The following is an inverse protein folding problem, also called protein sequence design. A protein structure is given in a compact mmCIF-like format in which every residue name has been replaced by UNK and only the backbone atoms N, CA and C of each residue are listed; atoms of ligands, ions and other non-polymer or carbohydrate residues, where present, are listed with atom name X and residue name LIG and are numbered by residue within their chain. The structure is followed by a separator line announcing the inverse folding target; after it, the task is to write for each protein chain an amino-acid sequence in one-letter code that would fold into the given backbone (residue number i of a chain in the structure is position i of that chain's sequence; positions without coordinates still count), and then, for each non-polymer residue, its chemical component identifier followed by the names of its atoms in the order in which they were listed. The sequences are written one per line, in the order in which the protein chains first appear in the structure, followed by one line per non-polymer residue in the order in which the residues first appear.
data_IF_284325996658
#
_entry.id   IF_284325996658
#
_cell.length_a   1.000
_cell.length_b   1.000
_cell.length_c   1.000
_cell.angle_alpha   90.00
_cell.angle_beta   90.00
_cell.angle_gamma   90.00
#
_symmetry.space_group_name_H-M   'P 1'
#
loop_
_entity.id
_entity.type
_entity.pdbx_description
1 polymer ?
#
# COMPACT_ATOMS: atom_id res chain seq x y z
N UNK A 1 20.36 -2.63 19.52
CA UNK A 1 20.47 -3.25 18.05
C UNK A 1 21.73 -2.79 17.61
N UNK A 2 22.72 -3.65 16.97
CA UNK A 2 23.44 -2.48 16.18
C UNK A 2 22.86 -3.10 14.76
N UNK A 3 22.53 -1.63 14.19
CA UNK A 3 21.79 -2.09 12.35
C UNK A 3 22.82 -2.49 11.70
N UNK A 4 22.17 -3.42 11.23
CA UNK A 4 22.77 -4.24 10.11
C UNK A 4 23.27 -3.43 9.15
N UNK A 5 24.60 -3.20 7.95
CA UNK A 5 24.55 -2.35 6.78
C UNK A 5 23.38 -2.27 6.20
N UNK A 6 22.69 -3.56 5.56
CA UNK A 6 21.41 -3.70 4.96
C UNK A 6 20.85 -2.60 5.10
N UNK A 7 19.97 -2.79 6.91
CA UNK A 7 19.42 -1.85 6.99
C UNK A 7 19.33 -0.53 7.16
N UNK A 8 20.80 0.01 6.84
CA UNK A 8 20.76 1.23 6.63
C UNK A 8 21.06 1.62 5.43
N UNK A 9 21.16 1.04 4.32
CA UNK A 9 20.72 0.99 3.04
C UNK A 9 19.87 1.06 2.79
N UNK A 10 18.75 0.41 3.44
CA UNK A 10 17.04 0.40 3.33
C UNK A 10 16.31 2.00 3.73
N UNK A 11 16.98 2.12 5.00
CA UNK A 11 16.34 3.69 5.71
C UNK A 11 16.92 4.68 5.22
N UNK A 12 18.04 4.59 4.45
CA UNK A 12 18.43 5.59 3.60
C UNK A 12 17.62 5.70 1.89
N UNK A 13 17.07 4.89 1.97
CA UNK A 13 16.48 4.81 0.40
C UNK A 13 14.86 5.44 0.11
N UNK A 14 15.00 7.35 0.22
CA UNK A 14 14.40 8.51 0.04
C UNK A 14 12.75 7.88 0.05
N UNK A 15 12.57 7.44 -1.39
CA UNK A 15 11.24 6.83 -1.48
C UNK A 15 10.44 5.87 -0.67
N UNK A 16 11.09 4.79 -0.02
CA UNK A 16 10.49 3.81 0.89
C UNK A 16 10.92 4.34 2.28
N UNK A 17 11.63 5.10 2.82
CA UNK A 17 12.46 5.29 3.95
C UNK A 17 11.33 5.50 5.07
N UNK A 18 10.29 6.33 4.91
CA UNK A 18 9.02 6.63 6.25
C UNK A 18 8.43 5.09 6.42
N UNK A 19 7.89 4.59 5.51
CA UNK A 19 7.40 3.54 6.00
C UNK A 19 7.92 2.35 6.36
N UNK A 20 9.56 2.25 6.00
CA UNK A 20 10.31 1.14 6.31
C UNK A 20 10.78 1.74 7.79
N UNK A 21 10.69 2.86 8.28
CA UNK A 21 11.00 3.31 9.40
C UNK A 21 10.26 3.12 10.80
N UNK A 22 8.88 3.51 9.99
CA UNK A 22 7.85 2.57 11.09
C UNK A 22 7.68 1.52 11.58
N UNK A 23 8.09 0.12 10.32
CA UNK A 23 8.04 -1.07 10.37
C UNK A 23 9.35 -1.82 10.94
N UNK A 24 10.42 -0.83 10.75
CA UNK A 24 11.94 -1.55 11.38
C UNK A 24 11.18 -1.17 13.19
N UNK A 25 10.33 0.06 13.60
CA UNK A 25 10.50 0.33 15.09
C UNK A 25 9.66 -0.67 15.32
N UNK A 26 8.74 -0.77 14.85
CA UNK A 26 8.02 -2.24 15.09
C UNK A 26 8.43 -3.87 14.86
N UNK A 27 9.78 -3.38 14.36
CA UNK A 27 10.24 -4.98 14.63
C UNK A 27 10.11 -6.24 12.91
N UNK A 28 8.89 -5.52 12.48
CA UNK A 28 8.20 -6.13 11.69
C UNK A 28 9.16 -6.74 10.44
N UNK A 29 10.32 -6.14 10.03
CA UNK A 29 11.43 -6.52 9.08
C UNK A 29 12.40 -7.15 9.97
N UNK A 30 12.32 -7.07 10.76
CA UNK A 30 13.82 -8.45 11.47
C UNK A 30 13.42 -9.69 11.57
N UNK A 31 14.63 -10.61 10.91
CA UNK A 31 14.25 -11.73 10.56
C UNK A 31 14.15 -13.00 11.47
N UNK A 32 14.68 -12.85 12.78
CA UNK A 32 14.69 -13.93 13.68
C UNK A 32 14.21 -13.14 15.51
N UNK A 33 13.16 -11.75 15.40
CA UNK A 33 13.16 -11.31 16.28
C UNK A 33 12.19 -11.77 16.80
N UNK A 34 11.75 -11.95 18.01
CA UNK A 34 10.84 -12.67 18.78
C UNK A 34 9.79 -10.64 18.93
N UNK A 35 10.15 -9.70 19.00
CA UNK A 35 9.82 -8.21 19.31
C UNK A 35 8.66 -8.10 18.28
N UNK A 36 8.57 -8.71 17.32
CA UNK A 36 7.15 -8.74 15.87
C UNK A 36 6.22 -8.99 16.46
N UNK A 37 6.30 -9.98 17.11
CA UNK A 37 4.95 -11.18 17.89
C UNK A 37 4.62 -10.31 18.85
N UNK A 38 5.30 -9.74 19.28
CA UNK A 38 4.80 -8.72 20.79
C UNK A 38 3.29 -7.68 20.39
N UNK A 39 3.72 -7.27 19.17
CA UNK A 39 2.41 -6.34 18.97
C UNK A 39 1.07 -6.75 17.39
N UNK A 40 1.92 -8.38 17.27
CA UNK A 40 0.55 -8.97 16.29
C UNK A 40 0.03 -9.65 17.61
N UNK A 41 0.78 -10.03 18.12
CA UNK A 41 -0.40 -11.09 19.30
C UNK A 41 -1.53 -10.42 19.59
N UNK A 42 -1.20 -9.34 20.34
CA UNK A 42 -2.23 -8.41 21.19
C UNK A 42 -3.38 -7.78 20.20
N UNK A 43 -2.61 -7.63 19.36
CA UNK A 43 -3.74 -7.02 18.05
C UNK A 43 -4.82 -7.76 17.65
N UNK A 44 -4.22 -9.09 17.67
CA UNK A 44 -4.90 -10.49 16.63
C UNK A 44 -6.09 -10.89 17.73
N UNK A 45 -5.35 -10.86 18.99
CA UNK A 45 -6.25 -11.61 20.17
C UNK A 45 -7.43 -10.10 20.55
N UNK A 46 -7.20 -8.84 20.39
CA UNK A 46 -8.22 -7.88 20.12
C UNK A 46 -9.12 -7.83 18.95
N UNK A 47 -8.96 -8.62 17.63
CA UNK A 47 -9.37 -8.29 16.78
C UNK A 47 -10.27 -9.80 16.58
N UNK A 48 -10.04 -10.62 17.04
CA UNK A 48 -11.13 -12.09 17.57
C UNK A 48 -12.24 -11.53 18.91
N UNK A 49 -11.41 -10.87 19.74
CA UNK A 49 -12.46 -10.24 20.99
C UNK A 49 -14.06 -9.02 19.80
N UNK A 50 -13.63 -8.52 19.12
CA UNK A 50 -14.04 -7.77 18.14
C UNK A 50 -15.46 -8.25 17.11
N UNK A 51 -14.78 -9.49 16.87
CA UNK A 51 -15.74 -10.84 16.24
C UNK A 51 -16.21 -10.97 16.94
N UNK A 52 -16.03 -11.76 18.18
CA UNK A 52 -16.93 -12.25 18.97
C UNK A 52 -18.04 -11.15 19.38
N UNK A 53 -18.33 -9.77 19.86
CA UNK A 53 -18.95 -9.00 19.84
C UNK A 53 -19.83 -8.54 18.98
N UNK A 54 -19.49 -9.25 17.16
CA UNK A 54 -20.49 -9.09 16.36
C UNK A 54 -21.30 -10.01 16.59
N UNK A 55 -20.79 -10.99 17.09
CA UNK A 55 -21.98 -12.49 17.67
C UNK A 55 -22.89 -12.18 18.66
N UNK A 56 -22.45 -11.23 19.74
CA UNK A 56 -23.06 -10.66 20.57
C UNK A 56 -24.20 -9.88 20.38
N UNK A 57 -24.00 -9.18 19.61
CA UNK A 57 -24.96 -8.02 18.36
C UNK A 57 -25.62 -8.41 18.02
N UNK A 58 -25.83 -9.89 17.33
CA UNK A 58 -26.38 -10.27 16.34
C UNK A 58 -27.96 -9.85 16.69
N UNK A 59 -28.45 -9.19 15.89
CA UNK A 59 -30.08 -8.83 16.07
C UNK A 59 -30.23 -7.39 15.72
N UNK A 60 -29.30 -6.52 16.36
CA UNK A 60 -29.52 -5.00 16.32
C UNK A 60 -28.05 -4.96 15.04
N UNK A 61 -28.47 -4.70 13.71
CA UNK A 61 -27.97 -4.61 12.62
C UNK A 61 -27.06 -3.03 12.89
N UNK A 62 -27.49 -2.13 13.01
CA UNK A 62 -26.93 -0.84 13.27
C UNK A 62 -25.71 -1.26 14.25
N UNK A 63 -25.81 -1.58 15.15
CA UNK A 63 -24.28 -2.34 16.23
C UNK A 63 -23.43 -3.40 15.52
N UNK A 64 -24.02 -4.01 15.03
CA UNK A 64 -23.19 -4.81 14.07
C UNK A 64 -22.84 -4.76 13.04
N UNK A 65 -23.07 -3.29 11.93
CA UNK A 65 -22.50 -2.70 10.39
C UNK A 65 -21.32 -1.71 11.47
N UNK A 66 -21.86 -1.40 12.60
CA UNK A 66 -20.28 -0.24 13.16
C UNK A 66 -19.33 -0.94 13.56
N UNK A 67 -19.85 -1.86 14.75
CA UNK A 67 -18.69 -2.77 15.31
C UNK A 67 -17.87 -4.08 14.10
N UNK A 68 -18.94 -4.41 12.83
CA UNK A 68 -18.42 -4.60 12.18
C UNK A 68 -16.75 -3.91 10.99
N UNK A 69 -16.92 -2.47 11.01
CA UNK A 69 -16.11 -1.93 10.39
C UNK A 69 -14.75 -1.64 11.39
N UNK A 70 -14.65 -1.48 12.34
CA UNK A 70 -13.78 -1.94 13.34
C UNK A 70 -12.87 -2.98 12.92
N UNK A 71 -13.61 -4.09 13.24
CA UNK A 71 -13.44 -5.57 13.38
C UNK A 71 -12.70 -5.99 11.89
N UNK A 72 -13.19 -4.88 10.43
CA UNK A 72 -12.60 -5.59 9.53
C UNK A 72 -11.06 -4.76 9.07
N UNK A 73 -11.12 -3.39 9.78
CA UNK A 73 -9.94 -3.27 9.67
C UNK A 73 -9.10 -3.16 10.28
N UNK A 74 -8.99 -3.68 11.54
CA UNK A 74 -7.80 -4.82 12.60
C UNK A 74 -7.64 -6.07 11.81
N UNK A 75 -8.60 -6.62 11.37
CA UNK A 75 -8.15 -7.42 10.91
C UNK A 75 -7.72 -7.65 9.71
N UNK A 76 -7.84 -6.59 8.59
CA UNK A 76 -6.97 -6.27 7.38
C UNK A 76 -5.76 -6.09 7.47
N UNK A 77 -5.26 -5.12 8.68
CA UNK A 77 -4.06 -5.20 9.87
C UNK A 77 -3.34 -6.35 9.78
N UNK A 78 -3.92 -6.68 10.85
CA UNK A 78 -3.46 -8.08 11.05
C UNK A 78 -3.31 -8.77 9.92
N UNK A 79 -3.47 -8.79 8.83
CA UNK A 79 -3.23 -9.79 7.42
C UNK A 79 -2.20 -9.42 6.74
N UNK A 80 -1.90 -7.95 6.79
CA UNK A 80 -1.18 -7.08 6.48
C UNK A 80 0.38 -7.60 6.67
N UNK A 81 0.28 -7.66 8.44
CA UNK A 81 1.66 -7.46 8.87
C UNK A 81 2.06 -8.92 8.98
N UNK A 82 0.98 -9.80 8.91
CA UNK A 82 1.41 -11.47 8.87
C UNK A 82 2.50 -11.73 7.39
N UNK A 83 1.43 -11.43 6.51
CA UNK A 83 2.02 -11.50 4.89
C UNK A 83 3.33 -11.02 5.27
N UNK A 84 3.20 -9.93 5.52
CA UNK A 84 4.75 -9.31 5.50
C UNK A 84 6.07 -10.37 6.71
N UNK A 85 5.47 -10.44 7.77
CA UNK A 85 6.58 -11.35 8.35
C UNK A 85 6.65 -12.97 7.94
N UNK A 86 5.64 -13.72 7.49
CA UNK A 86 6.09 -14.89 6.56
C UNK A 86 6.43 -14.88 5.22
N UNK A 87 6.23 -13.30 4.66
CA UNK A 87 7.05 -13.27 3.18
C UNK A 87 8.78 -12.63 3.60
N UNK A 88 9.10 -12.37 4.78
CA UNK A 88 10.70 -11.41 5.12
C UNK A 88 11.38 -11.42 3.95
N UNK A 89 12.00 -12.69 3.54
CA UNK A 89 12.61 -12.81 2.51
C UNK A 89 12.38 -12.40 1.13
N UNK A 90 11.24 -12.08 0.65
CA UNK A 90 10.69 -11.96 -0.38
C UNK A 90 10.51 -10.25 -0.36
N UNK A 91 10.10 -9.88 0.86
CA UNK A 91 9.85 -7.99 0.85
C UNK A 91 11.35 -7.73 1.12
N UNK A 92 12.56 -8.47 1.67
CA UNK A 92 13.46 -7.96 1.94
C UNK A 92 14.36 -7.87 0.59
N UNK A 93 14.53 -8.71 -0.05
CA UNK A 93 14.74 -9.25 -1.47
C UNK A 93 14.05 -7.89 -2.68
N UNK A 94 12.79 -7.55 -2.41
CA UNK A 94 12.35 -6.27 -3.12
C UNK A 94 12.79 -4.90 -2.72
N UNK A 95 12.57 -4.94 -1.55
CA UNK A 95 13.28 -3.63 -0.56
C UNK A 95 15.05 -3.28 -1.57
N UNK A 96 15.71 -4.17 -1.42
CA UNK A 96 16.89 -4.49 -1.99
C UNK A 96 16.99 -3.75 -2.91
N UNK A 97 16.13 -4.39 -4.02
CA UNK A 97 16.19 -4.41 -5.45
C UNK A 97 15.54 -2.69 -5.68
N UNK A 98 14.66 -2.17 -4.91
CA UNK A 98 14.19 -0.77 -4.68
C UNK A 98 15.19 0.15 -4.54
N UNK A 99 16.48 -0.39 -3.69
CA UNK A 99 17.64 0.55 -3.30
C UNK A 99 18.36 0.45 -4.63
N UNK A 100 19.09 -0.44 -4.71
CA UNK A 100 19.92 -0.79 -6.11
C UNK A 100 19.65 0.07 -7.34
N UNK A 101 18.15 -0.01 -7.98
CA UNK A 101 18.14 0.84 -8.84
C UNK A 101 17.68 2.03 -8.58
N UNK A 102 16.71 2.47 -7.27
CA UNK A 102 17.50 4.32 -7.05
C UNK A 102 18.65 4.67 -6.90
N UNK A 103 19.17 3.73 -6.10
CA UNK A 103 21.64 4.09 -6.16
C UNK A 103 21.11 4.65 -8.11
N UNK A 104 20.92 3.62 -8.62
CA UNK A 104 21.72 3.98 -10.58
C UNK A 104 21.14 4.73 -10.77
N UNK A 105 19.50 5.17 -10.40
CA UNK A 105 19.02 6.27 -11.22
C UNK A 105 20.10 7.58 -10.91
N UNK A 106 20.16 8.00 -9.55
CA UNK A 106 20.47 9.02 -8.92
C UNK A 106 22.02 8.88 -9.63
N UNK A 107 22.92 8.29 -9.81
CA UNK A 107 23.97 8.22 -10.58
C UNK A 107 24.07 8.57 -12.32
N UNK A 108 22.99 8.69 -12.79
CA UNK A 108 22.72 8.84 -13.95
C UNK A 108 23.06 10.36 -14.15
N UNK A 109 23.86 11.23 -14.89
CA UNK A 109 24.04 12.86 -14.85
C UNK A 109 23.08 13.24 -15.43
N UNK A 110 22.07 12.69 -16.15
CA UNK A 110 20.98 13.53 -17.13
C UNK A 110 20.03 14.10 -16.15
N UNK A 111 20.20 15.54 -16.56
CA UNK A 111 19.26 16.68 -14.87
C UNK A 111 17.74 16.48 -15.52
N UNK A 112 17.46 15.85 -16.32
CA UNK A 112 15.64 15.56 -16.23
C UNK A 112 15.26 14.01 -15.59
N UNK A 113 16.33 13.25 -16.25
CA UNK A 113 15.98 11.89 -15.00
C UNK A 113 16.26 12.45 -13.28
N UNK A 114 16.79 12.73 -13.03
CA UNK A 114 17.19 13.26 -11.46
C UNK A 114 16.40 14.26 -10.52
N UNK A 115 15.65 15.43 -11.88
CA UNK A 115 14.50 16.01 -11.80
C UNK A 115 13.37 15.29 -11.11
N UNK A 116 13.18 14.10 -11.97
CA UNK A 116 12.05 13.11 -12.45
C UNK A 116 11.90 12.57 -11.29
N UNK A 117 13.06 11.84 -10.51
CA UNK A 117 13.48 10.97 -9.41
C UNK A 117 13.04 11.86 -8.01
N UNK A 118 13.37 12.97 -8.18
CA UNK A 118 13.46 13.88 -6.64
C UNK A 118 11.76 14.44 -6.60
N UNK A 119 11.25 14.97 -7.76
CA UNK A 119 9.64 15.25 -7.48
C UNK A 119 8.72 13.93 -7.19
N UNK A 120 9.26 12.58 -8.20
CA UNK A 120 8.56 11.17 -7.54
C UNK A 120 8.82 11.28 -6.19
N UNK A 121 10.06 10.61 -5.85
CA UNK A 121 10.01 10.71 -4.56
C UNK A 121 9.66 12.16 -2.98
N UNK A 122 9.74 12.80 -3.40
CA UNK A 122 8.88 13.84 -3.07
C UNK A 122 7.91 13.69 -2.84
N UNK A 123 6.97 13.29 -3.66
CA UNK A 123 5.24 12.77 -3.82
C UNK A 123 5.28 11.73 -2.72
N UNK A 124 6.29 10.17 -2.99
CA UNK A 124 5.64 9.37 -2.30
C UNK A 124 5.87 9.65 -0.68
N UNK A 125 7.03 10.86 -0.40
CA UNK A 125 7.12 10.89 1.07
C UNK A 125 6.48 11.69 1.56
N UNK A 126 5.46 12.91 0.85
CA UNK A 126 4.42 13.63 1.56
C UNK A 126 3.39 12.76 1.59
N UNK A 127 2.80 11.71 0.65
CA UNK A 127 1.40 10.95 0.90
C UNK A 127 2.25 9.83 2.10
N UNK A 128 3.05 9.64 1.99
CA UNK A 128 3.60 8.33 3.09
C UNK A 128 3.70 9.62 4.36
N UNK A 129 3.93 10.31 4.79
CA UNK A 129 3.82 11.49 6.04
C UNK A 129 2.18 11.89 6.69
N UNK A 130 1.39 12.11 5.14
CA UNK A 130 0.23 12.65 4.85
C UNK A 130 -0.83 11.77 5.57
N UNK A 131 -0.58 10.14 5.29
CA UNK A 131 -1.50 9.01 4.99
C UNK A 131 -1.15 8.93 6.57
N UNK A 132 0.16 8.93 7.32
CA UNK A 132 0.44 8.33 8.61
C UNK A 132 -0.13 9.26 9.87
N UNK A 133 -0.21 10.78 9.32
CA UNK A 133 -0.77 11.55 10.17
C UNK A 133 -2.27 12.10 10.09
N UNK A 134 -2.57 11.67 9.25
CA UNK A 134 -4.19 11.66 8.89
C UNK A 134 -4.53 10.41 10.02
N UNK A 135 -3.52 9.40 9.35
CA UNK A 135 -4.39 7.80 10.23
C UNK A 135 -3.89 8.38 11.60
N UNK A 136 -2.98 9.08 12.19
CA UNK A 136 -2.90 9.09 13.45
C UNK A 136 -4.01 10.24 14.07
N UNK A 137 -4.09 11.12 13.60
CA UNK A 137 -4.97 12.38 13.84
C UNK A 137 -6.51 11.09 14.10
N UNK A 138 -7.16 10.94 13.05
CA UNK A 138 -8.51 10.05 13.10
C UNK A 138 -8.37 8.86 14.22
N UNK A 139 -7.60 8.27 14.07
CA UNK A 139 -7.08 7.14 15.57
C UNK A 139 -7.35 7.35 17.10
N UNK A 140 -6.95 8.76 17.24
CA UNK A 140 -6.87 9.70 18.18
C UNK A 140 -8.39 10.19 18.57
N UNK A 141 -9.18 10.92 17.64
CA UNK A 141 -10.12 11.13 17.48
C UNK A 141 -11.44 9.97 17.93
N UNK A 142 -11.21 8.51 17.65
CA UNK A 142 -11.91 7.52 18.20
C UNK A 142 -11.72 7.11 19.13
N UNK A 143 -10.50 7.53 19.82
CA UNK A 143 -10.14 6.68 21.11
C UNK A 143 -10.73 7.78 22.27
N UNK A 144 -10.56 9.32 21.81
CA UNK A 144 -10.99 10.16 22.65
C UNK A 144 -12.73 10.52 22.60
N UNK A 145 -13.39 10.00 21.19
CA UNK A 145 -14.64 10.02 21.35
C UNK A 145 -15.62 9.84 22.53
N UNK A 146 -15.47 8.65 23.03
CA UNK A 146 -16.15 7.93 24.31
C UNK A 146 -15.89 8.88 25.75
N UNK A 147 -15.17 9.75 25.69
CA UNK A 147 -15.08 10.48 26.81
C UNK A 147 -15.23 11.78 26.85
N UNK A 148 -16.42 11.95 25.41
CA UNK A 148 -16.66 13.14 25.36
C UNK A 148 -18.51 12.40 25.33
N UNK A 149 -18.78 11.79 24.84
CA UNK A 149 -20.08 10.99 24.66
C UNK A 149 -21.04 11.26 25.76
N UNK A 150 -20.65 11.05 26.74
CA UNK A 150 -21.07 10.74 27.92
C UNK A 150 -21.68 9.64 28.18
N UNK A 151 -21.04 8.54 29.53
CA UNK A 151 -20.99 7.36 29.72
C UNK A 151 -20.00 6.58 29.42
N UNK A 152 -20.01 4.96 30.10
CA UNK A 152 -19.04 4.08 29.80
C UNK A 152 -18.78 3.73 28.65
N UNK A 153 -18.93 4.21 27.35
CA UNK A 153 -18.25 3.32 26.05
C UNK A 153 -16.62 3.29 26.05
N UNK A 154 -16.80 1.96 25.31
CA UNK A 154 -15.79 1.72 25.00
C UNK A 154 -15.32 2.26 23.62
N UNK A 155 -13.63 2.47 23.05
CA UNK A 155 -13.52 3.13 21.59
C UNK A 155 -13.70 2.16 20.51
N UNK A 156 -13.93 0.67 21.00
CA UNK A 156 -13.89 0.02 19.88
C UNK A 156 -14.94 -1.34 21.19
N UNK A 157 -16.12 -1.15 19.82
CA UNK A 157 -17.06 -2.96 20.54
C UNK A 157 -15.71 -4.25 20.72
N UNK A 158 -16.16 -4.90 21.76
CA UNK A 158 -15.30 -6.32 22.36
C UNK A 158 -16.87 -7.10 22.95
N UNK A 159 -16.36 -8.18 23.11
CA UNK A 159 -16.93 -9.22 23.93
C UNK A 159 -16.42 -10.33 24.69
N UNK A 160 -16.30 -10.33 26.38
CA UNK A 160 -15.59 -11.37 26.60
C UNK A 160 -16.34 -12.18 27.57
N UNK A 161 -16.45 -13.29 27.50
CA UNK A 161 -17.64 -14.07 27.59
C UNK A 161 -17.27 -13.54 29.35
N UNK A 162 -18.65 -14.23 30.11
CA UNK A 162 -18.39 -13.64 31.62
C UNK A 162 -18.09 -12.40 32.69
N UNK A 163 -17.58 -11.61 31.64
CA UNK A 163 -16.87 -9.97 32.50
C UNK A 163 -17.66 -9.66 31.85
N UNK A 164 -18.04 -8.59 32.77
CA UNK A 164 -19.12 -6.73 32.93
C UNK A 164 -17.96 -6.06 32.36
N UNK A 165 -17.76 -5.70 31.21
CA UNK A 165 -17.30 -4.75 30.28
C UNK A 165 -17.01 -3.53 30.91
N UNK A 166 -18.49 -3.18 31.35
CA UNK A 166 -18.81 -2.26 32.23
C UNK A 166 -18.60 -1.57 33.26
N UNK A 167 -17.97 -2.77 34.14
CA UNK A 167 -17.83 -2.47 35.34
C UNK A 167 -16.42 -2.23 35.96
N UNK A 168 -16.46 -1.96 37.29
CA UNK A 168 -15.08 -0.74 37.51
C UNK A 168 -14.28 -2.39 38.47
N UNK A 169 -13.15 -2.72 38.17
CA UNK A 169 -12.01 -1.84 37.55
C UNK A 169 -11.69 -2.26 36.25
N UNK A 170 -12.47 -3.35 35.84
CA UNK A 170 -12.49 -4.11 33.91
C UNK A 170 -12.33 -2.85 33.26
N UNK A 171 -13.23 -1.78 33.02
CA UNK A 171 -13.72 -0.85 31.77
C UNK A 171 -12.53 -0.44 31.95
N UNK A 172 -12.28 0.69 33.33
CA UNK A 172 -10.28 1.30 32.88
C UNK A 172 -9.43 0.33 32.48
N UNK A 173 -9.14 -0.72 32.61
CA UNK A 173 -8.41 -1.53 31.88
C UNK A 173 -8.49 -2.07 30.55
N UNK A 174 -9.26 -1.95 30.25
CA UNK A 174 -9.85 -2.28 28.54
C UNK A 174 -9.76 -1.11 27.78
N UNK A 175 -10.47 -0.24 28.39
CA UNK A 175 -10.26 1.33 27.56
C UNK A 175 -9.02 1.48 27.67
N UNK A 176 -7.89 1.22 29.00
CA UNK A 176 -6.55 1.47 28.35
C UNK A 176 -5.97 0.87 27.48
N UNK A 177 -5.88 -0.44 27.68
CA UNK A 177 -5.48 -1.61 26.87
C UNK A 177 -6.13 -1.12 25.50
N UNK A 178 -7.13 -0.92 24.63
CA UNK A 178 -7.41 -0.66 23.77
C UNK A 178 -6.77 0.94 23.32
N UNK A 179 -6.95 1.97 23.95
CA UNK A 179 -6.02 3.21 23.91
C UNK A 179 -4.28 2.59 23.37
N UNK A 180 -3.73 1.25 23.99
CA UNK A 180 -2.59 1.69 23.93
C UNK A 180 -2.64 0.92 22.54
N UNK A 181 -2.97 -0.49 22.33
CA UNK A 181 -3.41 -1.62 20.94
C UNK A 181 -3.68 -0.64 19.89
N UNK A 182 -4.70 0.56 20.03
CA UNK A 182 -4.77 1.50 18.75
C UNK A 182 -3.71 1.76 17.98
N UNK A 183 -2.36 2.45 18.09
CA UNK A 183 -1.39 2.86 17.85
C UNK A 183 -0.29 1.48 16.87
N UNK A 184 0.44 0.05 17.75
CA UNK A 184 0.03 -0.58 16.89
C UNK A 184 -0.38 -0.69 15.64
N UNK A 185 -2.04 -1.17 16.07
CA UNK A 185 -2.72 -1.65 14.50
C UNK A 185 -3.12 -0.62 13.75
N UNK A 186 -2.22 0.73 13.80
CA UNK A 186 -2.25 1.72 13.00
C UNK A 186 -0.98 1.36 12.41
N UNK A 187 -0.23 1.48 12.69
CA UNK A 187 1.21 1.32 12.36
C UNK A 187 1.33 0.12 11.29
N UNK A 188 0.67 -0.91 11.90
CA UNK A 188 0.19 -1.89 11.01
C UNK A 188 -0.56 -1.78 9.58
N UNK A 189 -1.51 -0.81 9.83
CA UNK A 189 -2.34 -1.21 8.36
C UNK A 189 -1.83 0.23 7.60
N UNK A 190 -1.27 1.11 8.03
CA UNK A 190 -1.43 2.72 7.22
C UNK A 190 -0.05 2.32 6.47
N UNK A 191 1.19 2.09 6.95
CA UNK A 191 2.40 2.26 6.35
C UNK A 191 2.56 1.11 4.78
N UNK A 192 1.65 0.43 5.42
CA UNK A 192 1.31 -0.83 3.85
C UNK A 192 1.06 0.03 3.04
N UNK A 193 -0.33 0.93 2.93
CA UNK A 193 -1.09 1.57 1.87
C UNK A 193 -0.16 2.65 0.74
N UNK A 194 0.74 3.54 2.18
CA UNK A 194 1.74 4.25 1.68
C UNK A 194 2.85 3.87 0.71
N UNK A 195 3.21 2.36 1.44
CA UNK A 195 4.39 1.44 0.87
C UNK A 195 4.11 1.47 -0.59
N UNK A 196 2.73 0.81 -0.76
CA UNK A 196 2.54 0.26 -1.96
C UNK A 196 2.43 1.41 -3.12
N UNK A 197 1.60 2.70 -2.43
CA UNK A 197 1.60 3.60 -3.13
C UNK A 197 3.18 4.31 -3.76
N UNK A 198 4.24 3.97 -2.77
CA UNK A 198 5.48 4.15 -3.39
C UNK A 198 6.14 3.71 -4.15
N UNK A 199 5.83 2.41 -4.11
CA UNK A 199 6.42 1.44 -5.04
C UNK A 199 5.60 1.43 -6.37
N UNK A 200 4.83 1.94 -6.49
CA UNK A 200 4.13 2.10 -7.67
C UNK A 200 4.32 3.61 -8.74
N UNK A 201 4.77 4.02 -7.79
CA UNK A 201 5.49 5.40 -7.79
C UNK A 201 6.58 5.45 -8.50
N UNK A 202 7.44 4.84 -7.80
CA UNK A 202 8.70 4.50 -8.28
C UNK A 202 8.90 3.29 -9.38
N UNK A 203 8.09 2.43 -9.82
CA UNK A 203 7.51 2.02 -11.17
C UNK A 203 7.73 2.80 -11.87
N UNK A 204 6.65 3.90 -12.11
CA UNK A 204 6.33 5.08 -12.97
C UNK A 204 7.42 5.70 -13.01
N UNK A 205 8.52 6.29 -12.24
CA UNK A 205 9.67 6.66 -12.85
C UNK A 205 10.63 6.01 -13.31
N UNK A 206 10.35 4.74 -13.44
CA UNK A 206 11.01 3.55 -14.17
C UNK A 206 10.83 3.40 -15.45
N UNK A 207 9.34 3.84 -15.66
CA UNK A 207 8.57 4.06 -16.89
C UNK A 207 8.98 5.08 -17.70
N UNK A 208 9.03 6.22 -17.11
CA UNK A 208 9.22 7.49 -17.66
C UNK A 208 10.72 7.81 -18.13
N UNK A 209 11.27 7.25 -17.26
CA UNK A 209 13.41 6.87 -17.71
C UNK A 209 12.82 6.34 -19.05
N UNK A 210 12.53 4.85 -18.99
CA UNK A 210 12.53 4.61 -20.87
C UNK A 210 11.86 5.49 -21.91
N UNK A 211 11.03 5.87 -21.14
CA UNK A 211 10.01 7.42 -22.24
C UNK A 211 11.20 8.31 -22.38
N UNK A 212 11.82 8.30 -21.61
CA UNK A 212 12.81 9.84 -22.29
C UNK A 212 13.98 9.45 -22.62
N UNK A 213 14.45 8.04 -22.07
CA UNK A 213 16.09 6.73 -23.31
C UNK A 213 15.29 6.94 -24.98
N UNK A 214 14.20 6.64 -25.19
CA UNK A 214 13.41 6.40 -26.12
C UNK A 214 13.17 7.74 -26.91
N UNK A 215 12.87 9.22 -25.98
CA UNK A 215 12.77 10.37 -26.86
C UNK A 215 14.46 10.76 -27.33
N UNK A 216 15.36 10.46 -26.47
CA UNK A 216 16.81 11.07 -26.72
C UNK A 216 17.34 10.22 -27.58
N UNK A 217 16.78 9.33 -28.01
CA UNK A 217 17.74 8.88 -29.01
C UNK A 217 16.66 9.49 -30.60
N UNK A 218 16.13 10.15 -30.63
CA UNK A 218 15.38 10.65 -31.56
C UNK A 218 16.65 11.36 -32.13
N UNK A 219 16.68 11.97 -31.35
CA UNK A 219 17.71 13.40 -31.14
C UNK A 219 19.25 12.52 -31.46
N UNK A 220 19.59 12.03 -30.59
CA UNK A 220 21.10 11.27 -30.73
C UNK A 220 21.37 10.52 -31.79
N UNK A 221 19.86 9.94 -32.77
CA UNK A 221 20.54 8.75 -33.64
C UNK A 221 20.55 7.59 -33.09
N UNK A 222 19.96 6.54 -33.48
CA UNK A 222 19.59 5.09 -33.34
C UNK A 222 20.76 4.58 -33.17
N UNK A 223 21.72 4.27 -31.96
CA UNK A 223 22.51 2.96 -31.65
C UNK A 223 21.95 2.26 -31.53
N UNK A 224 22.72 0.76 -32.05
CA UNK A 224 22.03 -0.76 -31.96
C UNK A 224 22.25 -1.15 -29.96
N UNK A 225 23.38 -0.50 -29.70
CA UNK A 225 24.14 -1.00 -28.14
C UNK A 225 23.11 0.21 -27.20
N UNK A 226 22.10 1.29 -27.29
CA UNK A 226 21.64 2.06 -26.73
C UNK A 226 20.08 1.21 -26.87
N UNK A 227 19.82 0.45 -27.73
CA UNK A 227 18.27 0.11 -27.78
C UNK A 227 18.12 -0.83 -27.07
N UNK A 228 19.50 -1.56 -27.09
CA UNK A 228 19.55 -3.00 -26.56
C UNK A 228 19.79 -2.76 -24.55
N UNK A 229 20.04 -2.08 -24.08
CA UNK A 229 19.87 -1.50 -23.04
C UNK A 229 18.67 -0.45 -22.46
N UNK A 230 17.92 -0.08 -23.70
CA UNK A 230 16.29 0.17 -23.38
C UNK A 230 15.72 -1.26 -22.75
N UNK A 231 15.64 -2.01 -23.93
CA UNK A 231 15.32 -3.66 -23.79
C UNK A 231 15.39 -4.13 -22.56
N UNK A 232 16.65 -3.80 -22.17
CA UNK A 232 16.98 -4.82 -21.05
C UNK A 232 16.34 -3.79 -19.42
N UNK A 233 16.74 -2.09 -19.52
CA UNK A 233 15.59 -1.73 -18.68
C UNK A 233 14.16 -1.58 -18.85
N UNK A 234 13.33 -1.93 -20.11
CA UNK A 234 12.24 -1.95 -19.89
C UNK A 234 11.55 -3.62 -19.39
N UNK A 235 12.46 -4.64 -19.57
CA UNK A 235 12.61 -5.90 -18.55
C UNK A 235 12.61 -5.90 -17.18
N UNK A 236 13.54 -5.11 -16.73
CA UNK A 236 13.86 -4.95 -15.52
C UNK A 236 12.56 -4.37 -14.69
N UNK A 237 11.70 -3.50 -15.66
CA UNK A 237 10.27 -2.42 -14.97
C UNK A 237 9.40 -4.25 -15.39
N UNK A 238 9.71 -4.45 -15.71
CA UNK A 238 8.47 -5.53 -16.03
C UNK A 238 8.67 -6.71 -14.80
N UNK A 239 9.97 -7.41 -14.86
CA UNK A 239 10.55 -8.03 -13.54
C UNK A 239 9.97 -7.05 -12.09
N UNK A 240 10.45 -6.20 -11.93
CA UNK A 240 10.07 -5.25 -10.94
C UNK A 240 8.37 -5.28 -10.40
N UNK A 241 7.41 -4.85 -11.51
CA UNK A 241 5.87 -4.66 -11.05
C UNK A 241 5.26 -6.42 -10.85
N UNK A 242 6.22 -7.25 -11.50
CA UNK A 242 5.27 -8.81 -11.46
C UNK A 242 6.35 -9.23 -9.89
N UNK A 243 7.32 -8.79 -9.07
CA UNK A 243 7.60 -9.07 -8.09
C UNK A 243 6.58 -8.11 -7.09
N UNK A 244 6.36 -6.60 -7.28
CA UNK A 244 5.45 -6.25 -6.37
C UNK A 244 4.17 -6.92 -6.48
N UNK A 245 3.61 -7.32 -7.54
CA UNK A 245 2.14 -7.80 -7.78
C UNK A 245 2.76 -9.32 -6.90
N UNK A 246 3.19 -10.03 -6.40
CA UNK A 246 3.80 -11.44 -5.83
C UNK A 246 3.47 -11.11 -4.79
N UNK A 247 3.85 -9.44 -4.13
CA UNK A 247 3.79 -8.97 -2.54
C UNK A 247 2.36 -8.85 -2.25
N UNK A 248 1.56 -8.19 -2.93
CA UNK A 248 0.81 -7.23 -3.22
C UNK A 248 -0.77 -7.89 -3.54
N UNK A 249 -0.67 -8.62 -4.60
CA UNK A 249 -2.06 -9.37 -5.08
C UNK A 249 -3.15 -10.23 -4.15
N UNK A 250 -2.72 -11.25 -2.73
CA UNK A 250 -3.72 -11.24 -1.95
C UNK A 250 -4.36 -10.70 -1.08
N UNK A 251 -3.21 -9.50 -0.39
CA UNK A 251 -4.07 -8.49 0.22
C UNK A 251 -4.73 -7.79 -0.70
N UNK A 252 -4.67 -7.30 -1.74
CA UNK A 252 -5.40 -6.25 -2.33
C UNK A 252 -7.03 -6.86 -2.96
N UNK A 253 -6.96 -8.10 -2.87
CA UNK A 253 -7.65 -9.02 -3.45
C UNK A 253 -8.83 -8.91 -2.14
N UNK A 254 -8.61 -9.52 -1.01
CA UNK A 254 -9.15 -9.49 0.47
C UNK A 254 -9.41 -8.25 1.04
N UNK A 255 -8.62 -6.81 0.32
CA UNK A 255 -9.46 -5.95 1.28
C UNK A 255 -9.90 -5.25 0.20
N UNK A 256 -10.27 -5.61 -1.36
CA UNK A 256 -10.81 -5.06 -2.31
C UNK A 256 -12.76 -5.80 -1.74
N UNK A 257 -12.46 -6.90 -1.64
CA UNK A 257 -14.01 -7.51 -1.07
C UNK A 257 -14.56 -7.18 0.13
N UNK A 258 -13.52 -7.40 1.15
CA UNK A 258 -13.70 -7.21 2.44
C UNK A 258 -14.52 -5.52 3.03
N UNK A 259 -13.78 -4.32 2.20
CA UNK A 259 -13.97 -2.61 2.15
C UNK A 259 -15.40 -2.80 0.59
N UNK A 260 -15.75 -3.80 -0.37
CA UNK A 260 -16.72 -3.48 -1.15
C UNK A 260 -17.92 -4.19 -0.80
N UNK A 261 -17.90 -4.98 0.63
CA UNK A 261 -18.83 -5.79 1.73
C UNK A 261 -19.11 -4.78 2.28
N UNK A 262 -18.23 -4.05 3.16
CA UNK A 262 -18.46 -2.87 4.19
C UNK A 262 -19.30 -1.68 3.74
N UNK A 263 -18.90 -1.25 2.65
CA UNK A 263 -19.03 -0.06 2.07
C UNK A 263 -20.76 -0.49 1.20
N UNK A 264 -21.05 -1.27 1.01
CA UNK A 264 -22.76 -1.91 0.56
C UNK A 264 -23.79 -2.10 1.95
N UNK A 265 -22.76 -2.63 3.58
CA UNK A 265 -23.62 -2.81 4.65
C UNK A 265 -23.67 -0.92 5.37
N UNK A 266 -22.79 0.03 4.69
CA UNK A 266 -22.97 1.26 5.32
C UNK A 266 -23.41 2.45 4.39
N UNK A 267 -23.78 2.02 3.74
CA UNK A 267 -24.76 2.26 2.47
C UNK A 267 -26.39 1.82 2.94
N UNK A 268 -26.20 0.62 2.98
CA UNK A 268 -27.53 0.62 3.37
C UNK A 268 -27.65 1.17 4.93
N UNK A 269 -26.94 0.63 5.93
CA UNK A 269 -27.09 1.73 7.47
C UNK A 269 -27.75 3.38 7.48
N UNK A 270 -26.86 3.96 6.00
CA UNK A 270 -27.26 5.47 6.08
C UNK A 270 -29.21 5.28 5.96
N UNK A 271 -29.76 4.13 4.93
CA UNK A 271 -31.32 4.19 4.84
C UNK A 271 -32.18 4.46 5.85
N UNK A 272 -31.48 3.60 6.94
CA UNK A 272 -32.02 3.65 8.14
C UNK A 272 -31.85 4.26 9.41
N UNK A 273 -30.76 5.18 9.55
CA UNK A 273 -30.63 6.15 10.51
C UNK A 273 -31.02 7.28 10.41
N UNK A 274 -31.79 7.53 11.89
CA UNK A 274 -32.60 8.90 11.88
C UNK A 274 -31.86 10.01 12.29
N UNK A 275 -31.04 10.10 13.18
CA UNK A 275 -30.42 10.49 13.83
C UNK A 275 -28.64 11.07 13.24
N UNK A 276 -29.31 12.48 13.26
CA UNK A 276 -28.23 13.37 12.40
C UNK A 276 -26.30 13.15 12.88
N UNK A 277 -26.12 13.15 13.90
CA UNK A 277 -24.88 12.80 14.74
C UNK A 277 -24.45 11.60 14.11
N UNK A 278 -25.16 10.11 13.94
CA UNK A 278 -24.87 8.67 13.06
C UNK A 278 -24.59 8.50 12.32
N UNK A 279 -25.43 9.93 11.11
CA UNK A 279 -25.72 9.75 9.73
C UNK A 279 -23.84 10.14 9.26
N UNK A 280 -23.44 11.67 10.25
CA UNK A 280 -22.31 11.94 9.64
C UNK A 280 -21.19 11.08 9.99
N UNK A 281 -21.00 10.21 11.18
CA UNK A 281 -20.22 9.27 11.65
C UNK A 281 -20.23 8.27 10.77
N UNK A 282 -21.15 7.65 9.91
CA UNK A 282 -21.17 6.72 9.04
C UNK A 282 -20.88 7.49 7.70
N UNK A 283 -21.07 8.44 7.03
CA UNK A 283 -20.67 9.18 5.83
C UNK A 283 -18.98 9.21 6.15
N UNK A 284 -18.73 9.67 7.40
CA UNK A 284 -17.25 9.44 7.20
C UNK A 284 -16.65 8.25 6.82
N UNK A 285 -17.12 7.26 7.90
CA UNK A 285 -16.40 6.18 7.56
C UNK A 285 -16.83 5.50 6.33
N UNK A 286 -17.75 5.93 5.02
CA UNK A 286 -18.07 5.51 3.80
C UNK A 286 -16.83 6.68 3.27
N UNK A 287 -16.60 7.80 3.08
CA UNK A 287 -15.44 8.76 2.85
C UNK A 287 -14.00 7.46 2.87
N UNK A 288 -13.74 7.22 4.12
CA UNK A 288 -12.50 6.57 4.73
C UNK A 288 -12.28 5.52 3.96
N UNK A 289 -13.47 4.60 3.65
CA UNK A 289 -12.62 3.13 2.71
C UNK A 289 -13.12 3.69 1.23
N UNK A 290 -13.95 4.56 0.71
CA UNK A 290 -13.48 5.29 -0.69
C UNK A 290 -12.14 5.94 -1.01
N UNK A 291 -11.78 6.45 0.12
CA UNK A 291 -10.37 7.24 -0.21
C UNK A 291 -9.27 6.41 -0.39
N UNK A 292 -9.54 5.21 0.76
CA UNK A 292 -8.55 4.00 0.69
C UNK A 292 -8.50 3.59 -0.84
N UNK A 293 -9.82 2.83 -1.23
CA UNK A 293 -9.76 2.03 -2.40
C UNK A 293 -9.31 2.95 -3.37
N UNK A 294 -9.45 4.44 -3.48
CA UNK A 294 -9.09 5.20 -4.53
C UNK A 294 -7.32 5.50 -4.37
N UNK A 295 -6.69 5.99 -3.58
CA UNK A 295 -5.25 5.48 -3.51
C UNK A 295 -4.93 4.40 -3.85
N UNK A 296 -5.55 3.43 -3.84
CA UNK A 296 -4.82 2.22 -4.43
C UNK A 296 -4.98 2.01 -5.80
N UNK A 297 -6.21 2.65 -6.15
CA UNK A 297 -6.13 2.31 -7.44
C UNK A 297 -6.13 3.08 -8.60
N UNK A 298 -5.41 4.19 -8.28
CA UNK A 298 -5.45 5.55 -8.64
C UNK A 298 -3.81 5.49 -9.35
N UNK A 299 -3.19 5.26 -8.46
CA UNK A 299 -1.43 4.86 -8.59
C UNK A 299 -1.32 3.85 -9.56
N UNK A 300 -2.34 2.51 -9.41
CA UNK A 300 -1.96 1.56 -10.63
C UNK A 300 -2.06 1.93 -11.72
N UNK A 301 -3.92 2.36 -11.96
CA UNK A 301 -3.92 3.07 -12.93
C UNK A 301 -2.99 3.79 -13.81
N UNK A 302 -2.37 5.13 -13.11
CA UNK A 302 -1.67 5.70 -13.30
C UNK A 302 -0.10 5.00 -14.55
N UNK A 303 0.73 4.16 -13.52
CA UNK A 303 1.13 3.23 -14.36
C UNK A 303 0.96 2.36 -15.30
N UNK A 304 -0.27 1.99 -15.12
CA UNK A 304 -0.82 1.26 -16.42
C UNK A 304 -0.56 1.92 -17.94
N UNK A 305 -1.50 3.05 -17.51
CA UNK A 305 -1.34 4.10 -18.65
C UNK A 305 -0.16 4.12 -19.23
N UNK A 306 1.28 4.61 -18.60
CA UNK A 306 1.92 5.23 -18.83
C UNK A 306 3.28 4.18 -19.25
N UNK A 307 2.84 3.08 -18.85
CA UNK A 307 3.74 1.52 -19.44
C UNK A 307 3.09 1.55 -20.69
N UNK A 308 1.83 1.59 -21.16
CA UNK A 308 1.02 1.60 -22.49
C UNK A 308 1.83 2.57 -23.56
N UNK A 309 1.88 3.78 -22.64
CA UNK A 309 2.53 4.88 -23.46
C UNK A 309 4.31 4.73 -24.00
N UNK A 310 4.58 3.78 -23.47
CA UNK A 310 5.81 3.61 -24.19
C UNK A 310 5.73 3.23 -25.82
N UNK A 311 5.02 2.67 -25.82
CA UNK A 311 4.54 1.91 -26.88
C UNK A 311 4.31 2.85 -28.02
N UNK A 312 3.48 4.19 -28.07
CA UNK A 312 3.50 5.37 -28.64
C UNK A 312 4.66 6.33 -28.96
N UNK A 313 5.55 6.72 -27.69
CA UNK A 313 6.94 6.97 -27.81
C UNK A 313 7.96 6.23 -28.43
N UNK A 314 8.37 5.08 -28.30
CA UNK A 314 8.93 4.03 -29.26
C UNK A 314 8.47 4.43 -30.99
N UNK A 315 6.93 4.40 -31.20
CA UNK A 315 6.37 4.49 -32.49
C UNK A 315 7.07 6.22 -32.62
N UNK A 316 6.89 7.17 -32.47
CA UNK A 316 7.26 8.50 -33.02
C UNK A 316 8.74 8.57 -32.71
N UNK A 317 9.27 8.34 -31.86
CA UNK A 317 10.94 8.03 -32.10
C UNK A 317 11.74 7.77 -32.81
N UNK A 318 11.23 6.37 -33.63
CA UNK A 318 11.88 5.61 -34.86
C UNK A 318 11.60 6.79 -36.17
N UNK A 319 13.04 7.16 -36.73
CA UNK A 319 12.77 7.26 -38.27
C UNK A 319 12.40 5.94 -39.29
N UNK A 320 11.61 5.40 -39.53
CA UNK A 320 11.16 4.25 -40.22
C UNK A 320 11.98 3.71 -41.40
N UNK A 321 11.79 5.36 -41.69
CA UNK A 321 12.09 5.27 -43.37
C UNK A 321 13.68 5.24 -43.46
N UNK A 322 14.27 5.82 -42.74
CA UNK A 322 15.92 5.02 -42.91
C UNK A 322 16.73 4.37 -42.16
N UNK A 323 15.55 3.74 -41.13
CA UNK A 323 16.24 2.20 -40.33
C UNK A 323 16.81 1.47 -40.61
N UNK A 324 17.65 0.60 -40.73
CA UNK A 324 17.89 -0.90 -40.74
C UNK A 324 16.80 -2.01 -40.47
N UNK A 325 16.53 -2.86 -41.12
CA UNK A 325 15.52 -3.66 -40.29
C UNK A 325 16.03 -4.38 -39.42
N UNK A 326 17.39 -4.80 -38.99
CA UNK A 326 17.25 -5.03 -37.36
C UNK A 326 17.23 -4.22 -36.36
N UNK A 327 17.31 -2.73 -36.16
CA UNK A 327 16.56 -1.61 -35.36
C UNK A 327 15.18 -1.97 -35.55
N UNK A 328 14.14 -1.99 -36.95
CA UNK A 328 12.82 -1.83 -36.80
C UNK A 328 12.87 -2.97 -36.10
N UNK A 329 12.94 -4.23 -36.37
CA UNK A 329 12.59 -5.55 -35.43
C UNK A 329 12.75 -4.81 -33.78
N UNK A 330 14.07 -4.57 -33.87
CA UNK A 330 14.45 -4.64 -31.96
C UNK A 330 13.10 -3.16 -31.40
N UNK A 331 13.19 -2.30 -32.32
CA UNK A 331 11.85 -1.20 -31.62
C UNK A 331 10.32 -1.70 -31.86
N UNK A 332 9.82 -2.33 -32.72
CA UNK A 332 8.68 -3.08 -33.19
C UNK A 332 8.49 -4.26 -31.81
N UNK A 333 9.62 -4.75 -31.47
CA UNK A 333 9.38 -5.84 -30.26
C UNK A 333 9.60 -4.83 -28.77
N UNK A 334 9.83 -3.37 -28.64
CA UNK A 334 9.62 -2.83 -27.74
C UNK A 334 8.41 -2.58 -27.71
N UNK A 335 7.30 -2.04 -28.90
CA UNK A 335 5.93 -1.59 -29.23
C UNK A 335 5.05 -2.78 -28.62
N UNK A 336 5.59 -4.20 -29.65
CA UNK A 336 4.82 -5.14 -29.28
C UNK A 336 4.34 -5.55 -27.34
N UNK A 337 5.71 -5.07 -27.04
CA UNK A 337 5.79 -5.55 -25.57
C UNK A 337 5.18 -4.57 -24.52
N UNK A 338 5.01 -3.14 -25.09
CA UNK A 338 4.31 -2.51 -24.23
C UNK A 338 3.04 -2.32 -24.41
N UNK A 339 2.19 -2.64 -25.33
CA UNK A 339 0.74 -3.30 -25.76
C UNK A 339 0.19 -3.72 -24.54
N UNK A 340 1.29 -4.60 -23.74
CA UNK A 340 0.34 -5.36 -22.79
C UNK A 340 0.59 -4.76 -21.79
N UNK A 341 -0.36 -4.26 -20.49
CA UNK A 341 -0.06 -3.09 -19.73
C UNK A 341 0.69 -3.73 -18.79
N UNK A 342 1.16 -2.26 -17.97
CA UNK A 342 1.66 -3.21 -16.40
C UNK A 342 0.88 -3.07 -15.75
N UNK A 343 -0.02 -3.85 -15.26
CA UNK A 343 -0.68 -3.87 -14.57
C UNK A 343 -0.37 -4.51 -12.35
N UNK A 344 -1.15 -3.70 -11.76
CA UNK A 344 -0.66 -4.07 -10.24
C UNK A 344 -2.33 -4.29 -9.92
N UNK A 345 -2.37 -5.85 -8.83
CA UNK A 345 -2.99 -6.56 -8.14
C UNK A 345 -3.55 -7.35 -9.52
N UNK A 346 -3.42 -7.52 -10.34
CA UNK A 346 -3.92 -8.55 -11.40
C UNK A 346 -3.61 -10.14 -11.05
N UNK A 347 -4.63 -10.50 -10.58
CA UNK A 347 -4.57 -12.03 -10.54
C UNK A 347 -4.18 -12.86 -11.95
N UNK A 348 -2.89 -13.75 -12.04
CA UNK A 348 -2.69 -14.09 -12.93
C UNK A 348 -4.01 -15.22 -13.68
N UNK A 349 -4.58 -14.72 -14.74
CA UNK A 349 -5.12 -15.63 -15.22
C UNK A 349 -3.76 -17.04 -15.53
N UNK A 350 -4.00 -18.11 -15.04
CA UNK A 350 -2.83 -19.17 -15.76
C UNK A 350 -3.94 -19.41 -17.40
N UNK A 351 -2.68 -18.90 -17.97
CA UNK A 351 -2.58 -19.53 -19.29
C UNK A 351 -1.98 -21.07 -19.55
N UNK A 352 -3.00 -21.99 -19.23
CA UNK A 352 -3.06 -22.70 -19.70
C UNK A 352 -2.23 -23.03 -20.91
N UNK A 353 -1.11 -23.40 -21.30
CA UNK A 353 0.24 -23.48 -22.85
C UNK A 353 -0.16 -24.66 -22.64
#
# INVERSE_FOLDING_TARGET
MPQTALEQHLLNCPIISVNVRVWHFWSFLVKHDAMRYISIIPVGAMTLLMFADLYRAWGNIEEVIINAYFAVLYFNAVLRCSILVLNHDKYEKFLMNIARIYKNLQQIEDHEIKSLLQRYTKRARMLSIANLGLGAFISTCFVVYPLFAGGRGLPYGMYIPGVNLFGTPQYEILFFLQVILTFPGCCMYIPFTSFFASCTLFGLVQVKNIQHQLRKLRIEGLKPSKLIEIIKDHQRVIDYVHDLNSLVTYICLVEFLSFGMMLCALLFLLNIIEHQAQFVIVAAYIFMIISQIYAFYWHGNELREQSMAIAKVAYGAAPWLEMKPALKKMVLLIILRAQRPLEVCETKKKKNR
#
